data_IF_126446403875
#
_entry.id   IF_126446403875
#
_cell.length_a   1.000
_cell.length_b   1.000
_cell.length_c   1.000
_cell.angle_alpha   90.00
_cell.angle_beta   90.00
_cell.angle_gamma   90.00
#
_symmetry.space_group_name_H-M   'P 1'
#
loop_
_entity.id
_entity.type
_entity.pdbx_description
1 polymer ?
#
# COMPACT_ATOMS: atom_id res chain seq x y z
N UNK A 1 25.96 -15.22 -16.90
CA UNK A 1 26.38 -14.27 -16.32
C UNK A 1 26.59 -13.16 -17.38
N UNK A 2 26.32 -11.68 -17.35
CA UNK A 2 25.73 -10.78 -15.98
C UNK A 2 24.45 -11.08 -15.99
N UNK A 3 24.09 -10.54 -14.81
CA UNK A 3 22.78 -10.27 -13.84
C UNK A 3 22.37 -9.57 -14.75
N UNK A 4 20.66 -9.59 -14.83
CA UNK A 4 20.35 -8.13 -14.91
C UNK A 4 20.35 -7.01 -14.52
N UNK A 5 21.07 -6.40 -13.53
CA UNK A 5 20.53 -5.34 -13.03
C UNK A 5 22.08 -4.54 -13.40
N UNK A 6 23.28 -5.59 -13.66
CA UNK A 6 24.91 -5.35 -14.59
C UNK A 6 24.28 -4.37 -15.93
N UNK A 7 23.71 -5.66 -16.60
CA UNK A 7 22.77 -5.19 -17.79
C UNK A 7 22.39 -3.79 -18.06
N UNK A 8 21.61 -3.81 -17.28
CA UNK A 8 20.82 -2.36 -16.91
C UNK A 8 22.03 -0.99 -16.73
N UNK A 9 22.66 -1.28 -15.67
CA UNK A 9 23.44 -0.33 -15.51
C UNK A 9 24.84 -0.54 -16.68
N UNK A 10 25.43 -1.42 -16.77
CA UNK A 10 26.46 -1.13 -18.21
C UNK A 10 26.23 -1.87 -19.16
N UNK A 11 25.62 -2.12 -19.54
CA UNK A 11 25.14 -2.75 -20.41
C UNK A 11 25.96 -4.66 -20.90
N UNK A 12 26.80 -4.03 -21.91
CA UNK A 12 27.31 -5.78 -22.15
C UNK A 12 28.83 -5.79 -22.10
N UNK A 13 29.34 -4.42 -21.19
CA UNK A 13 30.30 -4.61 -20.77
C UNK A 13 30.86 -5.41 -19.82
N UNK A 14 32.22 -5.96 -19.78
CA UNK A 14 32.67 -7.55 -19.45
C UNK A 14 32.46 -6.93 -17.85
N UNK A 15 32.72 -7.83 -17.18
CA UNK A 15 32.71 -7.78 -15.15
C UNK A 15 34.44 -8.83 -15.27
N UNK A 16 35.18 -8.54 -14.90
CA UNK A 16 36.12 -8.76 -14.70
C UNK A 16 37.24 -8.80 -13.59
N UNK A 17 38.39 -9.16 -13.50
CA UNK A 17 38.96 -9.53 -12.05
C UNK A 17 39.73 -7.80 -12.13
N UNK A 18 39.63 -7.29 -10.90
CA UNK A 18 40.44 -6.20 -10.43
C UNK A 18 42.05 -6.39 -10.59
N UNK A 19 42.77 -5.54 -11.61
CA UNK A 19 44.13 -5.85 -11.81
C UNK A 19 44.79 -5.12 -10.25
N UNK A 20 45.50 -6.21 -9.66
CA UNK A 20 46.31 -5.52 -8.63
C UNK A 20 47.76 -4.45 -8.82
N UNK A 21 47.79 -3.80 -8.38
CA UNK A 21 48.78 -2.93 -8.67
C UNK A 21 48.52 -2.06 -9.44
N UNK A 22 47.41 -1.17 -10.21
CA UNK A 22 47.19 -0.61 -10.85
C UNK A 22 46.51 0.21 -10.20
N UNK A 23 46.60 2.07 -10.87
CA UNK A 23 46.85 3.06 -10.17
C UNK A 23 45.46 3.71 -10.13
N UNK A 24 44.58 2.46 -10.28
CA UNK A 24 42.80 2.71 -9.67
C UNK A 24 42.40 2.51 -8.84
N UNK A 25 41.44 3.44 -7.87
CA UNK A 25 41.09 3.22 -6.60
C UNK A 25 39.96 1.76 -6.29
N UNK A 26 40.65 0.40 -5.96
CA UNK A 26 39.33 -0.43 -6.50
C UNK A 26 37.98 -0.59 -5.54
N UNK A 27 36.98 -0.73 -6.23
CA UNK A 27 35.22 -0.69 -5.84
C UNK A 27 35.46 -1.10 -4.16
N UNK A 28 34.81 -0.48 -2.80
CA UNK A 28 34.16 -1.05 -2.21
C UNK A 28 32.87 -1.91 -2.41
N UNK A 29 33.64 -3.29 -1.78
CA UNK A 29 32.46 -4.27 -1.19
C UNK A 29 32.16 -4.95 -0.03
N UNK A 30 31.30 -5.22 0.53
CA UNK A 30 31.14 -5.43 2.19
C UNK A 30 31.23 -7.18 1.79
N UNK A 31 32.02 -7.26 3.28
CA UNK A 31 32.15 -8.93 3.25
C UNK A 31 31.12 -9.87 3.12
N UNK A 32 30.66 -10.90 2.60
CA UNK A 32 29.57 -11.70 2.27
C UNK A 32 29.43 -12.48 4.18
N UNK A 33 28.43 -12.19 4.54
CA UNK A 33 28.65 -13.03 6.01
C UNK A 33 27.71 -13.97 6.01
N UNK A 34 26.87 -14.10 5.00
CA UNK A 34 25.85 -15.57 4.80
C UNK A 34 25.60 -15.58 3.29
N UNK A 35 25.41 -16.66 2.82
CA UNK A 35 24.27 -17.35 1.75
C UNK A 35 23.18 -17.80 2.25
N UNK A 36 22.06 -16.96 2.10
CA UNK A 36 20.18 -17.93 2.71
C UNK A 36 19.93 -17.66 3.85
N UNK A 37 19.13 -17.27 4.76
CA UNK A 37 17.71 -17.04 3.60
C UNK A 37 16.46 -16.32 4.67
N UNK A 38 15.39 -16.02 4.05
CA UNK A 38 14.32 -15.65 5.52
C UNK A 38 14.19 -15.88 6.76
N UNK A 39 14.51 -17.11 7.20
CA UNK A 39 14.02 -18.21 7.98
C UNK A 39 15.26 -17.98 8.59
N UNK A 40 15.70 -17.89 10.55
CA UNK A 40 17.11 -17.74 11.15
C UNK A 40 17.49 -19.08 10.82
N UNK A 41 17.33 -20.52 10.86
CA UNK A 41 18.02 -21.56 10.64
C UNK A 41 17.73 -22.12 9.68
N UNK A 42 18.55 -21.39 8.36
CA UNK A 42 19.25 -21.94 7.31
C UNK A 42 20.17 -21.21 6.98
N UNK A 43 21.71 -21.53 7.87
CA UNK A 43 22.85 -20.39 7.27
C UNK A 43 23.63 -21.64 6.43
N UNK A 44 23.94 -21.33 5.62
CA UNK A 44 25.24 -22.12 4.72
C UNK A 44 26.58 -21.45 4.75
N UNK A 45 26.78 -22.28 5.55
CA UNK A 45 28.46 -21.86 6.08
C UNK A 45 29.31 -21.80 4.98
N UNK A 46 29.64 -20.01 4.70
CA UNK A 46 30.40 -19.83 3.55
C UNK A 46 32.34 -20.01 3.98
N UNK A 47 32.84 -21.01 3.20
CA UNK A 47 34.03 -20.78 2.71
C UNK A 47 34.92 -19.41 3.25
N UNK A 48 35.97 -20.01 3.43
CA UNK A 48 36.81 -18.85 3.46
C UNK A 48 37.30 -17.74 2.43
N UNK A 49 37.01 -18.95 1.45
CA UNK A 49 37.11 -18.22 -0.35
C UNK A 49 35.76 -17.05 -0.39
N UNK A 50 34.37 -17.92 -0.36
CA UNK A 50 33.43 -16.99 -0.24
C UNK A 50 32.74 -16.24 0.31
N UNK A 51 33.57 -15.97 1.62
CA UNK A 51 33.80 -14.77 2.35
C UNK A 51 34.50 -13.80 1.78
N UNK A 52 35.41 -13.73 0.95
CA UNK A 52 36.79 -12.96 0.38
C UNK A 52 36.29 -13.50 -1.54
N UNK A 53 35.60 -13.20 -1.72
CA UNK A 53 35.67 -13.71 -3.44
C UNK A 53 36.20 -12.45 -4.10
N UNK A 54 37.21 -12.91 -5.24
CA UNK A 54 37.38 -12.09 -5.95
C UNK A 54 37.22 -10.90 -6.13
N UNK A 55 38.12 -9.90 -6.30
CA UNK A 55 37.33 -8.41 -6.72
C UNK A 55 37.17 -8.27 -8.01
N UNK A 56 35.62 -8.39 -8.19
CA UNK A 56 35.71 -7.92 -9.60
C UNK A 56 34.84 -6.68 -10.15
N UNK A 57 34.95 -6.16 -10.99
CA UNK A 57 34.97 -4.39 -11.35
C UNK A 57 33.92 -4.60 -12.68
N UNK A 58 33.68 -3.68 -13.44
CA UNK A 58 33.19 -3.33 -14.31
C UNK A 58 34.52 -2.74 -15.56
N UNK A 59 34.60 -3.15 -16.71
CA UNK A 59 35.88 -3.23 -17.13
C UNK A 59 35.45 -2.47 -18.56
N UNK A 60 35.82 -1.19 -18.81
CA UNK A 60 35.69 -0.24 -20.40
C UNK A 60 37.00 0.29 -20.87
N UNK A 61 36.81 -0.33 -22.00
CA UNK A 61 38.15 -0.02 -22.82
C UNK A 61 38.38 1.59 -23.42
N UNK A 62 36.98 2.11 -23.29
CA UNK A 62 36.56 3.26 -23.68
C UNK A 62 35.76 4.01 -22.48
N UNK A 63 36.43 4.46 -21.50
CA UNK A 63 35.32 4.94 -20.24
C UNK A 63 34.57 5.87 -20.81
N UNK A 64 35.02 7.12 -21.61
CA UNK A 64 34.04 8.15 -21.69
C UNK A 64 33.14 8.06 -22.70
N UNK A 65 33.68 7.19 -23.69
CA UNK A 65 32.44 6.46 -24.98
C UNK A 65 31.53 5.95 -24.20
N UNK A 66 31.63 4.92 -23.36
CA UNK A 66 31.04 4.38 -22.89
C UNK A 66 29.90 4.98 -21.80
N UNK A 67 30.91 5.65 -21.10
CA UNK A 67 29.86 6.31 -19.80
C UNK A 67 28.70 6.81 -20.98
N UNK A 68 29.12 8.13 -21.59
CA UNK A 68 28.32 9.17 -22.27
C UNK A 68 26.71 8.13 -23.22
N UNK A 69 27.57 6.95 -23.80
CA UNK A 69 26.57 5.92 -24.49
C UNK A 69 25.62 5.69 -23.71
N UNK A 70 25.78 5.30 -22.57
CA UNK A 70 24.93 4.83 -21.06
C UNK A 70 24.08 6.05 -20.37
N UNK A 71 24.66 7.02 -20.41
CA UNK A 71 24.05 8.14 -19.60
C UNK A 71 23.08 8.43 -20.77
N UNK A 72 23.33 8.80 -22.07
CA UNK A 72 22.38 9.41 -22.61
C UNK A 72 21.47 8.24 -23.03
N UNK A 73 21.10 7.22 -22.97
CA UNK A 73 20.57 5.51 -22.71
C UNK A 73 19.44 5.70 -21.44
N UNK A 74 20.14 6.45 -20.19
CA UNK A 74 19.42 6.28 -18.60
C UNK A 74 18.67 7.75 -18.73
N UNK A 75 19.20 8.91 -18.97
CA UNK A 75 18.64 10.17 -18.47
C UNK A 75 17.03 10.05 -18.99
N UNK A 76 16.71 9.83 -20.82
CA UNK A 76 15.60 10.26 -21.08
C UNK A 76 14.38 9.12 -19.97
N UNK A 77 15.07 8.10 -19.44
CA UNK A 77 14.03 7.03 -18.84
C UNK A 77 14.49 7.56 -16.99
N UNK A 78 15.18 8.25 -16.94
CA UNK A 78 15.15 8.88 -15.49
C UNK A 78 14.50 10.15 -15.18
N UNK A 79 14.51 11.24 -16.39
CA UNK A 79 14.13 12.63 -16.71
C UNK A 79 12.16 12.64 -16.93
N UNK A 80 12.34 11.00 -17.56
CA UNK A 80 10.97 11.15 -18.10
C UNK A 80 10.55 11.71 -19.28
N UNK A 81 11.91 12.18 -20.19
CA UNK A 81 11.26 13.25 -21.14
C UNK A 81 12.30 12.91 -22.29
N UNK A 82 12.59 13.84 -23.50
CA UNK A 82 13.86 13.84 -24.09
C UNK A 82 14.81 14.76 -23.09
N UNK A 83 16.17 14.42 -23.67
CA UNK A 83 17.01 14.35 -22.88
C UNK A 83 18.11 15.47 -24.12
N UNK A 84 18.67 16.84 -24.48
CA UNK A 84 19.55 17.30 -25.29
C UNK A 84 20.81 16.59 -24.99
N UNK A 85 21.75 16.75 -25.68
CA UNK A 85 23.26 15.85 -25.47
C UNK A 85 23.93 17.39 -24.76
N UNK A 86 23.43 18.68 -24.37
CA UNK A 86 24.51 19.18 -23.74
C UNK A 86 23.65 19.11 -22.20
N UNK A 87 22.85 18.41 -21.88
CA UNK A 87 22.18 18.14 -20.52
C UNK A 87 22.96 16.86 -20.12
N UNK A 88 23.31 15.63 -20.67
CA UNK A 88 24.11 14.79 -20.74
C UNK A 88 25.40 14.79 -20.23
N UNK A 89 26.26 16.10 -21.17
CA UNK A 89 27.54 16.27 -21.01
C UNK A 89 27.95 16.80 -19.44
N UNK A 90 26.64 17.76 -18.13
CA UNK A 90 27.53 17.49 -16.72
C UNK A 90 27.64 16.40 -16.36
N UNK A 91 27.48 15.31 -16.35
CA UNK A 91 26.84 13.89 -16.18
C UNK A 91 28.53 13.05 -16.29
N UNK A 92 28.44 12.97 -17.67
CA UNK A 92 30.18 12.44 -18.35
C UNK A 92 30.67 13.41 -17.98
N UNK A 93 31.16 14.65 -17.55
CA UNK A 93 32.30 15.36 -16.91
C UNK A 93 32.34 14.72 -15.87
N UNK A 94 31.50 15.05 -14.81
CA UNK A 94 31.13 14.22 -13.40
C UNK A 94 31.95 12.53 -13.64
N UNK A 95 31.51 11.88 -14.41
CA UNK A 95 32.52 10.42 -14.87
C UNK A 95 34.34 10.58 -14.96
N UNK A 96 34.26 11.56 -15.73
CA UNK A 96 35.64 11.99 -16.35
C UNK A 96 36.79 12.41 -15.12
N UNK A 97 36.00 13.37 -14.25
CA UNK A 97 36.66 13.86 -13.16
C UNK A 97 36.48 13.01 -11.97
N UNK A 98 35.51 11.77 -12.01
CA UNK A 98 36.00 10.72 -10.80
C UNK A 98 36.88 9.58 -11.38
N UNK A 99 36.99 9.69 -12.77
CA UNK A 99 38.37 8.48 -13.25
C UNK A 99 39.79 9.05 -13.45
N UNK A 100 39.79 10.90 -13.48
CA UNK A 100 41.16 11.57 -12.96
C UNK A 100 41.29 11.48 -11.86
N UNK A 101 40.27 11.01 -10.67
CA UNK A 101 40.34 11.03 -9.40
C UNK A 101 41.02 9.59 -9.12
N UNK A 102 41.13 8.89 -10.16
CA UNK A 102 41.77 7.50 -10.10
C UNK A 102 40.58 6.34 -9.31
N UNK A 103 39.27 7.34 -9.24
CA UNK A 103 37.78 5.77 -9.27
C UNK A 103 37.98 5.00 -10.13
N UNK A 104 37.84 3.49 -10.20
CA UNK A 104 37.46 2.50 -10.84
C UNK A 104 36.04 3.16 -11.87
N UNK A 105 35.94 2.59 -13.18
CA UNK A 105 35.26 2.91 -14.01
C UNK A 105 33.76 2.34 -13.41
N UNK A 106 33.76 1.63 -12.53
CA UNK A 106 32.21 0.74 -11.99
C UNK A 106 31.67 2.25 -10.72
N UNK A 107 32.73 2.81 -10.26
CA UNK A 107 32.46 3.45 -8.96
C UNK A 107 32.38 5.05 -9.76
N UNK A 108 32.88 4.95 -10.58
CA UNK A 108 32.62 6.37 -11.06
C UNK A 108 31.39 6.76 -11.92
N UNK A 109 30.85 5.99 -12.66
CA UNK A 109 29.63 5.41 -13.43
C UNK A 109 28.71 5.38 -11.94
N UNK A 110 28.40 4.47 -11.09
CA UNK A 110 27.90 5.19 -9.66
C UNK A 110 27.75 5.99 -9.29
N UNK A 111 28.96 6.55 -9.25
CA UNK A 111 28.39 8.68 -8.93
C UNK A 111 27.64 9.45 -9.55
N UNK A 112 28.00 9.20 -10.95
CA UNK A 112 26.69 9.70 -11.91
C UNK A 112 25.64 9.02 -11.91
N UNK A 113 25.06 8.11 -11.76
CA UNK A 113 23.74 7.74 -11.23
C UNK A 113 23.63 8.19 -9.63
N UNK A 114 23.96 8.22 -9.59
CA UNK A 114 23.54 8.39 -7.90
C UNK A 114 22.97 10.64 -8.26
N UNK A 115 24.13 11.24 -8.82
CA UNK A 115 23.67 12.51 -9.58
C UNK A 115 22.51 12.98 -9.86
N UNK A 116 22.10 11.49 -11.18
CA UNK A 116 20.84 11.68 -11.57
C UNK A 116 19.69 11.55 -10.47
N UNK A 117 20.08 10.00 -9.78
CA UNK A 117 18.53 9.99 -8.93
C UNK A 117 18.79 11.07 -7.81
N UNK A 118 19.80 11.94 -7.71
CA UNK A 118 19.49 12.74 -6.63
C UNK A 118 19.40 13.93 -7.18
N UNK A 119 18.71 14.33 -8.46
CA UNK A 119 18.75 16.06 -9.00
C UNK A 119 17.01 16.24 -9.58
N UNK A 120 16.64 17.71 -9.00
CA UNK A 120 15.69 17.73 -9.31
C UNK A 120 14.92 17.48 -10.21
N UNK A 121 15.27 16.94 -11.58
CA UNK A 121 14.10 16.56 -12.94
C UNK A 121 14.33 15.31 -12.24
N UNK A 122 14.80 14.38 -11.29
CA UNK A 122 14.52 12.93 -11.31
C UNK A 122 13.71 12.94 -9.85
N UNK A 123 13.35 13.54 -8.86
CA UNK A 123 12.96 14.02 -7.81
C UNK A 123 11.73 14.47 -7.83
N UNK A 124 11.33 15.41 -8.73
CA UNK A 124 10.58 16.54 -8.53
C UNK A 124 9.64 16.14 -9.90
N UNK A 125 8.00 15.54 -10.01
CA UNK A 125 7.31 16.33 -11.23
C UNK A 125 7.59 17.61 -11.58
N UNK A 126 7.79 17.65 -12.83
CA UNK A 126 8.06 19.38 -13.37
C UNK A 126 6.35 19.82 -13.45
N UNK A 127 6.57 21.18 -12.12
CA UNK A 127 5.20 21.55 -12.35
C UNK A 127 5.20 22.70 -13.32
N UNK A 128 3.74 22.82 -13.88
CA UNK A 128 3.52 23.11 -14.99
C UNK A 128 3.23 24.57 -14.99
N UNK A 129 4.30 25.29 -14.18
CA UNK A 129 4.77 26.96 -13.85
C UNK A 129 5.72 27.72 -14.67
N UNK A 130 5.26 27.90 -15.78
CA UNK A 130 6.26 28.79 -16.56
C UNK A 130 7.94 29.07 -16.18
N UNK A 131 8.41 28.59 -17.55
CA UNK A 131 9.61 29.39 -17.95
C UNK A 131 9.58 29.13 -19.53
N UNK A 132 10.02 30.03 -20.05
CA UNK A 132 10.07 29.83 -21.14
C UNK A 132 9.67 29.08 -22.65
N UNK A 133 10.08 29.37 -23.89
CA UNK A 133 9.56 28.45 -25.06
C UNK A 133 9.52 27.12 -24.69
N UNK A 134 8.90 25.69 -24.65
CA UNK A 134 9.48 24.64 -23.90
C UNK A 134 11.36 23.95 -24.82
N UNK A 135 11.98 23.95 -24.45
CA UNK A 135 13.43 23.40 -25.22
C UNK A 135 13.12 21.96 -26.08
N UNK A 136 11.95 21.48 -25.94
CA UNK A 136 11.19 20.26 -26.84
C UNK A 136 9.89 20.11 -27.30
N UNK A 137 9.84 20.14 -28.24
CA UNK A 137 8.45 19.79 -28.82
C UNK A 137 7.04 19.29 -28.21
N UNK A 138 6.15 19.60 -27.66
CA UNK A 138 5.35 19.01 -26.56
C UNK A 138 5.70 18.73 -25.31
N UNK A 139 6.77 18.94 -24.88
CA UNK A 139 7.36 19.30 -24.04
C UNK A 139 5.80 18.87 -22.49
N UNK A 140 4.81 19.62 -22.57
CA UNK A 140 3.93 19.57 -21.86
C UNK A 140 3.18 18.01 -21.43
N UNK A 141 3.23 17.48 -23.09
CA UNK A 141 2.43 16.07 -22.75
C UNK A 141 3.39 14.87 -22.14
N UNK A 142 4.76 15.31 -22.42
CA UNK A 142 5.90 14.46 -21.09
C UNK A 142 5.72 14.75 -19.80
N UNK A 143 5.00 15.64 -19.76
CA UNK A 143 4.73 15.37 -18.20
C UNK A 143 3.12 15.28 -18.29
N UNK A 144 2.07 15.50 -18.57
CA UNK A 144 0.99 14.70 -18.62
C UNK A 144 1.17 12.97 -18.48
N UNK A 145 2.20 12.51 -19.88
CA UNK A 145 2.73 11.20 -19.53
C UNK A 145 3.06 10.58 -18.26
N UNK A 146 4.15 11.68 -17.66
CA UNK A 146 4.16 11.45 -16.49
C UNK A 146 3.54 11.18 -15.32
N UNK A 147 2.67 11.91 -15.56
CA UNK A 147 1.15 12.33 -14.01
C UNK A 147 0.25 11.13 -14.14
N UNK A 148 0.04 10.72 -15.66
CA UNK A 148 -0.94 9.52 -15.72
C UNK A 148 0.35 8.50 -15.32
N UNK A 149 1.08 7.95 -15.41
CA UNK A 149 1.83 6.72 -15.28
C UNK A 149 2.04 6.95 -13.48
N UNK A 150 2.45 7.85 -13.24
CA UNK A 150 2.34 7.81 -11.65
C UNK A 150 1.47 7.81 -10.53
N UNK A 151 0.55 8.60 -11.38
CA UNK A 151 -1.06 8.35 -10.84
C UNK A 151 -1.57 6.57 -10.89
N UNK A 152 -1.27 6.13 -11.98
CA UNK A 152 -1.67 4.88 -11.95
C UNK A 152 -0.91 3.50 -11.94
N UNK A 153 0.39 3.97 -12.00
CA UNK A 153 1.25 2.73 -11.68
C UNK A 153 2.52 3.00 -10.30
N UNK A 154 2.24 4.30 -10.30
CA UNK A 154 3.24 4.56 -9.07
C UNK A 154 4.46 4.71 -9.53
N UNK A 155 4.96 4.80 -10.65
CA UNK A 155 6.08 5.03 -11.42
C UNK A 155 6.03 5.42 -12.79
N UNK A 156 7.41 5.04 -13.28
CA UNK A 156 7.57 6.11 -14.87
C UNK A 156 6.74 5.59 -15.82
N UNK A 157 6.31 6.36 -16.89
CA UNK A 157 5.90 5.57 -18.19
C UNK A 157 6.78 4.85 -18.98
N UNK A 158 5.92 4.33 -19.60
CA UNK A 158 6.57 3.56 -20.43
C UNK A 158 6.47 3.94 -22.12
N UNK A 159 7.21 3.43 -22.67
CA UNK A 159 8.10 3.50 -24.38
C UNK A 159 6.76 4.07 -25.08
N UNK A 160 5.64 3.64 -24.81
CA UNK A 160 4.34 3.24 -25.62
C UNK A 160 4.07 4.60 -25.06
N UNK A 161 4.13 5.31 -23.72
CA UNK A 161 3.42 6.42 -23.19
C UNK A 161 4.01 7.25 -23.39
N UNK A 162 5.60 7.21 -23.55
CA UNK A 162 6.30 8.38 -24.17
C UNK A 162 6.50 8.45 -25.70
N UNK A 163 6.29 7.48 -26.46
CA UNK A 163 5.56 8.02 -27.47
C UNK A 163 4.85 8.66 -28.17
N UNK A 164 3.47 8.56 -27.33
CA UNK A 164 2.26 9.03 -27.49
C UNK A 164 2.97 10.29 -27.20
N UNK A 165 3.32 10.79 -26.40
CA UNK A 165 3.90 12.33 -25.61
C UNK A 165 4.73 12.83 -27.13
N UNK A 166 5.69 12.23 -27.57
CA UNK A 166 6.56 12.86 -28.40
C UNK A 166 5.69 13.34 -29.89
N UNK A 167 5.17 11.98 -30.17
CA UNK A 167 4.68 12.39 -31.33
C UNK A 167 2.89 13.54 -31.26
N UNK A 168 2.39 14.15 -30.51
CA UNK A 168 1.42 14.93 -29.89
C UNK A 168 -0.15 14.42 -29.90
N UNK A 169 0.30 12.78 -29.87
CA UNK A 169 -1.01 12.23 -29.67
C UNK A 169 -1.61 12.09 -28.97
N UNK A 170 -0.93 12.29 -27.68
CA UNK A 170 -1.51 12.24 -26.31
C UNK A 170 -2.54 13.21 -25.81
N UNK A 171 -2.57 14.19 -27.16
CA UNK A 171 -3.43 15.59 -26.91
C UNK A 171 -4.82 14.65 -27.64
N UNK A 172 -4.97 13.64 -28.13
CA UNK A 172 -6.24 13.37 -28.56
C UNK A 172 -7.00 12.66 -27.62
N UNK A 173 -8.02 13.02 -27.14
CA UNK A 173 -8.99 12.73 -26.00
C UNK A 173 -9.04 10.83 -26.17
N UNK A 174 -9.57 10.40 -27.68
CA UNK A 174 -9.41 9.25 -28.01
C UNK A 174 -8.31 8.40 -27.44
N UNK A 175 -7.09 8.93 -28.01
CA UNK A 175 -5.82 8.35 -27.58
C UNK A 175 -5.67 8.00 -25.81
N UNK A 176 -5.82 9.72 -25.42
CA UNK A 176 -5.65 9.46 -23.39
C UNK A 176 -6.71 8.31 -23.13
N UNK A 177 -7.88 8.32 -23.24
CA UNK A 177 -8.95 7.00 -22.93
C UNK A 177 -8.56 5.96 -23.11
N UNK A 178 -7.74 5.87 -24.25
CA UNK A 178 -6.98 4.41 -24.64
C UNK A 178 -5.87 4.12 -23.90
N UNK A 179 -5.21 4.82 -23.49
CA UNK A 179 -3.60 4.90 -22.13
C UNK A 179 -4.55 4.73 -21.29
N UNK A 180 -5.29 5.80 -20.92
CA UNK A 180 -5.74 5.06 -19.47
C UNK A 180 -6.39 4.22 -19.44
N UNK A 181 -6.91 3.17 -20.15
CA UNK A 181 -7.33 2.03 -20.19
C UNK A 181 -6.30 0.62 -20.25
N UNK A 182 -5.47 1.19 -21.38
CA UNK A 182 -4.04 0.12 -21.15
C UNK A 182 -3.48 0.31 -19.96
N UNK A 183 -3.00 1.59 -18.90
CA UNK A 183 -2.60 1.85 -18.05
C UNK A 183 -3.71 1.10 -16.66
N UNK A 184 -4.22 0.68 -16.48
CA UNK A 184 -5.19 0.16 -15.53
C UNK A 184 -5.15 -1.63 -15.91
N UNK A 185 -5.13 -1.66 -17.03
CA UNK A 185 -5.29 -3.06 -17.15
C UNK A 185 -3.45 -3.74 -16.98
N UNK A 186 -2.88 -3.18 -16.87
CA UNK A 186 -1.63 -3.69 -16.88
C UNK A 186 -1.19 -3.92 -14.96
N UNK A 187 -0.80 -5.21 -15.09
CA UNK A 187 -0.39 -5.43 -13.87
C UNK A 187 0.13 -4.45 -13.19
N UNK A 188 0.80 -3.78 -13.27
CA UNK A 188 1.62 -2.63 -12.66
C UNK A 188 0.52 -1.40 -11.74
N UNK A 189 -0.94 -1.51 -12.29
CA UNK A 189 -2.08 -0.82 -11.81
C UNK A 189 -2.43 -1.10 -10.59
N UNK A 190 -1.73 -2.09 -10.15
CA UNK A 190 -2.00 -3.11 -8.55
C UNK A 190 -1.00 -2.29 -7.22
N UNK A 191 0.37 -1.24 -8.00
CA UNK A 191 0.60 -0.53 -7.01
C UNK A 191 0.00 0.78 -6.98
N UNK A 192 -0.42 1.70 -7.68
CA UNK A 192 -2.04 2.58 -7.38
C UNK A 192 -3.17 2.26 -6.89
N UNK A 193 -3.60 0.77 -6.73
CA UNK A 193 -4.70 0.35 -6.14
C UNK A 193 -4.09 -0.12 -4.91
N UNK A 194 -3.30 -0.22 -4.24
CA UNK A 194 -2.69 -1.01 -2.97
C UNK A 194 -2.25 0.68 -2.29
N UNK A 195 -2.11 1.46 -3.10
CA UNK A 195 -1.24 2.77 -2.42
C UNK A 195 -2.67 3.83 -2.25
N UNK A 196 -3.46 3.91 -2.74
CA UNK A 196 -4.86 4.21 -2.88
C UNK A 196 -5.53 3.71 -1.67
N UNK A 197 -5.98 2.30 -2.14
CA UNK A 197 -6.69 1.81 -0.51
C UNK A 197 -5.94 2.26 0.48
N UNK A 198 -4.61 1.77 0.56
CA UNK A 198 -3.76 1.94 1.58
C UNK A 198 -3.60 3.74 2.29
N UNK A 199 -4.28 4.37 1.65
CA UNK A 199 -3.86 5.88 1.96
C UNK A 199 -5.33 6.29 2.20
N UNK A 200 -6.04 6.09 1.30
CA UNK A 200 -7.62 6.34 1.46
C UNK A 200 -8.64 5.89 2.76
N UNK A 201 -8.28 4.64 3.01
CA UNK A 201 -8.98 3.56 3.70
C UNK A 201 -8.20 3.46 5.17
N UNK A 202 -7.22 3.87 5.14
CA UNK A 202 -6.05 3.50 6.47
C UNK A 202 -5.68 2.29 6.52
N UNK A 203 -5.83 1.83 5.25
CA UNK A 203 -5.11 0.02 5.50
C UNK A 203 -4.21 -0.35 5.97
N UNK A 204 -3.16 0.76 6.21
CA UNK A 204 -1.57 0.72 6.67
C UNK A 204 -1.58 0.84 8.05
N UNK A 205 -3.32 1.21 8.68
CA UNK A 205 -3.21 0.91 10.18
C UNK A 205 -3.49 -0.06 10.71
N UNK A 206 -3.91 -0.93 9.90
CA UNK A 206 -4.40 -2.47 10.22
C UNK A 206 -3.60 -3.22 11.05
N UNK A 207 -2.22 -2.90 11.47
CA UNK A 207 -1.79 -3.24 12.42
C UNK A 207 -1.20 -2.77 13.49
N UNK A 208 -1.52 -1.58 13.72
CA UNK A 208 -1.83 -0.92 14.81
C UNK A 208 -2.55 -1.54 16.53
N UNK A 209 -3.69 -2.79 16.13
CA UNK A 209 -3.85 -3.41 17.13
C UNK A 209 -3.95 -4.71 17.00
N UNK A 210 -3.96 -5.61 17.59
CA UNK A 210 -3.88 -7.09 17.15
C UNK A 210 -4.71 -7.71 18.67
N UNK A 211 -5.59 -8.43 17.82
CA UNK A 211 -7.03 -8.80 18.19
C UNK A 211 -6.64 -9.66 19.42
N UNK A 212 -7.32 -9.77 21.16
CA UNK A 212 -7.06 -10.52 21.99
C UNK A 212 -7.05 -12.31 21.45
N UNK A 213 -5.76 -12.83 21.98
CA UNK A 213 -5.96 -14.36 21.14
C UNK A 213 -7.40 -15.09 22.11
N UNK A 214 -7.32 -14.80 23.29
CA UNK A 214 -8.39 -15.28 24.13
C UNK A 214 -9.91 -15.20 23.47
N UNK A 215 -10.33 -13.60 23.16
CA UNK A 215 -11.31 -13.37 22.91
C UNK A 215 -11.33 -13.62 21.45
N UNK A 216 -10.79 -13.66 20.80
CA UNK A 216 -10.60 -13.73 18.92
C UNK A 216 -9.24 -14.86 18.74
N UNK A 217 -8.90 -16.31 19.17
CA UNK A 217 -8.42 -17.29 18.95
C UNK A 217 -8.22 -17.80 17.01
N UNK A 218 -9.37 -16.96 16.40
CA UNK A 218 -9.64 -17.92 14.94
C UNK A 218 -8.68 -16.54 14.14
N UNK A 219 -8.24 -15.41 14.95
CA UNK A 219 -7.27 -14.20 14.10
C UNK A 219 -6.50 -14.96 13.88
N UNK A 220 -5.44 -15.00 13.05
CA UNK A 220 -4.35 -15.54 12.33
C UNK A 220 -3.91 -15.02 11.54
N UNK A 221 -2.35 -15.13 10.99
CA UNK A 221 -1.71 -14.77 9.77
C UNK A 221 -2.85 -14.92 8.65
N UNK A 222 -2.95 -15.89 8.16
CA UNK A 222 -3.67 -16.02 6.86
C UNK A 222 -5.11 -15.21 6.48
N UNK A 223 -6.07 -15.46 7.92
CA UNK A 223 -6.86 -14.47 8.15
C UNK A 223 -6.50 -12.51 7.91
N UNK A 224 -5.57 -12.16 8.69
CA UNK A 224 -5.24 -10.61 8.63
C UNK A 224 -4.78 -10.65 6.77
N UNK A 225 -3.88 -11.48 6.31
CA UNK A 225 -3.36 -11.46 5.34
C UNK A 225 -4.92 -11.24 4.11
N UNK A 226 -5.94 -12.04 4.42
CA UNK A 226 -7.22 -12.20 3.69
C UNK A 226 -7.98 -10.62 3.94
N UNK A 227 -8.21 -10.17 5.02
CA UNK A 227 -9.05 -8.88 5.19
C UNK A 227 -8.18 -7.90 4.12
N UNK A 228 -6.81 -7.44 4.65
CA UNK A 228 -6.32 -6.58 3.70
C UNK A 228 -6.61 -6.66 2.17
N UNK A 229 -6.50 -8.00 1.73
CA UNK A 229 -6.24 -8.20 0.46
C UNK A 229 -7.74 -8.01 -0.24
N UNK A 230 -8.51 -8.65 0.95
CA UNK A 230 -10.20 -8.35 0.20
C UNK A 230 -10.44 -6.72 -0.31
N UNK A 231 -9.82 -5.96 0.60
CA UNK A 231 -10.43 -4.52 0.00
C UNK A 231 -9.96 -3.81 -1.27
N UNK A 232 -7.97 -4.44 -1.37
CA UNK A 232 -7.95 -3.87 -2.44
C UNK A 232 -7.90 -4.65 -3.49
N UNK A 233 -8.93 -6.08 -3.39
CA UNK A 233 -9.28 -6.97 -4.81
C UNK A 233 -10.63 -6.24 -4.83
N UNK A 234 -11.47 -5.68 -4.20
CA UNK A 234 -12.52 -5.01 -4.14
C UNK A 234 -12.55 -3.86 -4.98
N UNK A 235 -11.53 -2.92 -4.41
CA UNK A 235 -11.60 -1.70 -4.95
C UNK A 235 -11.02 -1.45 -6.63
N UNK A 236 -10.49 -2.72 -6.70
CA UNK A 236 -9.83 -3.40 -8.24
C UNK A 236 -10.64 -3.83 -8.64
N UNK A 237 -11.35 -4.98 -8.19
CA UNK A 237 -12.82 -5.40 -9.78
C UNK A 237 -13.80 -4.31 -9.05
N UNK A 238 -14.20 -3.06 -8.85
CA UNK A 238 -14.92 -2.02 -9.18
C UNK A 238 -14.16 -1.16 -10.54
N UNK A 239 -12.81 -1.13 -10.11
CA UNK A 239 -12.47 -0.02 -11.03
C UNK A 239 -12.63 -0.69 -12.54
N UNK A 240 -12.35 -2.20 -12.62
CA UNK A 240 -11.54 -2.52 -13.96
C UNK A 240 -13.27 -2.84 -14.38
N UNK A 241 -14.43 -2.68 -13.64
CA UNK A 241 -15.76 -3.08 -13.92
C UNK A 241 -16.53 -1.65 -14.12
N UNK A 242 -15.75 -0.90 -14.09
CA UNK A 242 -16.36 0.38 -13.95
C UNK A 242 -17.76 0.34 -13.31
N UNK A 243 -18.05 -0.05 -12.13
CA UNK A 243 -18.85 -0.38 -10.98
C UNK A 243 -19.56 1.21 -10.74
N UNK A 244 -21.16 1.35 -10.55
CA UNK A 244 -21.25 2.72 -10.28
C UNK A 244 -20.93 2.75 -8.38
N UNK A 245 -20.45 3.87 -8.12
CA UNK A 245 -20.32 4.32 -7.02
C UNK A 245 -21.21 3.97 -5.97
N UNK A 246 -22.15 3.56 -5.96
CA UNK A 246 -23.28 2.81 -5.08
C UNK A 246 -22.32 1.16 -4.27
N UNK A 247 -21.99 0.58 -5.25
CA UNK A 247 -20.84 -0.39 -4.91
C UNK A 247 -20.19 -0.53 -4.07
N UNK A 248 -19.65 0.51 -3.89
CA UNK A 248 -19.07 0.78 -2.31
C UNK A 248 -20.11 1.03 -1.13
N UNK A 249 -21.01 0.30 -1.01
CA UNK A 249 -22.45 -0.29 -0.34
C UNK A 249 -22.51 -0.79 -0.31
N UNK A 250 -23.20 -1.48 -1.37
CA UNK A 250 -24.26 -2.96 -1.74
C UNK A 250 -23.37 -2.89 -3.15
N UNK A 251 -22.20 -4.43 -3.66
CA UNK A 251 -22.66 -4.83 -4.66
C UNK A 251 -22.99 -5.76 -4.99
N UNK A 252 -23.59 -6.45 -4.01
CA UNK A 252 -24.03 -7.70 -4.18
C UNK A 252 -23.12 -8.54 -4.01
N UNK A 253 -21.42 -8.28 -4.13
CA UNK A 253 -20.44 -9.63 -4.01
C UNK A 253 -19.77 -9.19 -2.93
N UNK A 254 -19.10 -9.98 -2.43
CA UNK A 254 -17.12 -10.21 -2.25
C UNK A 254 -16.57 -10.54 -3.08
N UNK A 255 -15.00 -10.12 -2.43
CA UNK A 255 -13.43 -10.70 -3.26
C UNK A 255 -13.33 -11.87 -1.77
N UNK A 256 -13.35 -12.95 -1.96
CA UNK A 256 -12.67 -14.05 -0.64
C UNK A 256 -11.76 -14.76 -1.15
N UNK A 257 -11.40 -15.45 -0.44
CA UNK A 257 -10.01 -16.35 -0.72
C UNK A 257 -10.58 -17.35 0.88
N UNK A 258 -10.65 -18.61 1.00
CA UNK A 258 -11.28 -19.95 1.58
C UNK A 258 -11.42 -19.22 2.81
N UNK A 259 -10.21 -18.56 3.49
CA UNK A 259 -9.96 -18.40 4.85
C UNK A 259 -10.92 -17.15 5.21
N UNK A 260 -11.15 -16.25 4.61
CA UNK A 260 -12.12 -14.96 4.35
C UNK A 260 -13.45 -15.53 4.38
N UNK A 261 -13.61 -16.81 3.78
CA UNK A 261 -15.23 -17.38 3.80
C UNK A 261 -15.79 -17.61 4.50
N UNK A 262 -14.91 -18.70 5.57
CA UNK A 262 -14.64 -19.07 6.60
C UNK A 262 -15.32 -18.60 7.42
N UNK A 263 -14.50 -17.35 7.79
CA UNK A 263 -14.73 -15.98 8.42
C UNK A 263 -16.04 -15.39 8.31
N UNK A 264 -16.47 -15.21 6.98
CA UNK A 264 -17.84 -14.62 7.02
C UNK A 264 -18.80 -16.12 6.85
N UNK A 265 -18.19 -17.03 7.21
CA UNK A 265 -19.79 -18.17 7.04
C UNK A 265 -20.50 -18.36 5.62
N UNK A 266 -18.96 -18.13 4.79
CA UNK A 266 -19.94 -18.49 3.31
C UNK A 266 -19.51 -19.55 2.36
N UNK A 267 -20.10 -20.46 2.05
CA UNK A 267 -19.26 -21.93 2.25
C UNK A 267 -18.76 -21.67 0.20
N UNK A 268 -18.11 -23.25 -0.26
CA UNK A 268 -18.13 -22.96 -1.59
C UNK A 268 -16.71 -22.23 -2.53
N UNK A 269 -15.90 -21.87 -1.14
CA UNK A 269 -14.85 -21.10 -1.41
C UNK A 269 -13.64 -22.04 -1.10
N UNK A 270 -12.79 -22.13 -2.03
CA UNK A 270 -11.12 -23.23 -1.97
C UNK A 270 -10.24 -22.64 -2.18
N UNK A 271 -9.09 -22.48 -1.38
CA UNK A 271 -7.59 -21.94 -1.95
C UNK A 271 -7.45 -20.73 -1.38
N UNK A 272 -5.95 -20.11 -1.76
CA UNK A 272 -5.65 -19.03 -1.05
C UNK A 272 -6.52 -18.03 -1.72
N UNK A 273 -6.32 -18.01 -3.59
CA UNK A 273 -6.52 -16.87 -4.55
C UNK A 273 -7.80 -16.05 -4.13
N UNK A 274 -7.84 -15.13 -4.12
CA UNK A 274 -8.88 -14.36 -3.95
C UNK A 274 -10.03 -14.48 -5.60
N UNK A 275 -11.19 -14.49 -4.64
CA UNK A 275 -11.94 -14.53 -5.86
C UNK A 275 -13.48 -13.24 -5.82
N UNK A 276 -14.27 -13.13 -6.98
CA UNK A 276 -15.80 -12.70 -6.81
C UNK A 276 -16.61 -13.37 -6.45
N UNK A 277 -17.24 -13.12 -5.84
CA UNK A 277 -18.32 -14.27 -4.76
C UNK A 277 -19.44 -13.71 -4.91
N UNK A 278 -21.05 -13.97 -5.24
CA UNK A 278 -21.86 -13.04 -5.11
C UNK A 278 -22.71 -13.57 -3.84
N UNK A 279 -23.16 -12.42 -3.18
CA UNK A 279 -23.77 -12.73 -1.93
C UNK A 279 -25.24 -12.61 -2.31
N UNK A 280 -25.97 -13.33 -1.31
CA UNK A 280 -27.55 -13.38 -1.17
C UNK A 280 -27.69 -11.77 -0.32
N UNK A 281 -29.14 -11.46 -1.08
CA UNK A 281 -29.85 -9.62 -0.93
C UNK A 281 -29.45 -9.43 0.60
N UNK A 282 -30.03 -10.45 1.19
CA UNK A 282 -29.94 -10.25 3.22
C UNK A 282 -28.61 -10.43 3.57
N UNK A 283 -27.50 -10.72 2.61
CA UNK A 283 -26.63 -10.76 3.30
C UNK A 283 -25.40 -9.49 3.99
N UNK A 284 -25.31 -9.97 5.43
CA UNK A 284 -24.74 -8.69 6.09
C UNK A 284 -23.31 -7.76 5.40
N UNK A 285 -22.66 -8.88 4.54
CA UNK A 285 -21.84 -8.67 3.87
C UNK A 285 -22.12 -7.74 2.78
N UNK A 286 -20.53 -6.98 2.13
CA UNK A 286 -20.44 -6.34 0.65
C UNK A 286 -20.55 -4.89 1.28
N UNK A 287 -19.77 -4.61 0.12
CA UNK A 287 -19.23 -2.97 0.53
C UNK A 287 -17.95 -3.02 1.23
N UNK A 288 -17.76 -1.91 1.48
CA UNK A 288 -16.89 -1.08 2.47
C UNK A 288 -17.17 -1.36 3.79
N UNK A 289 -18.52 -1.43 4.35
CA UNK A 289 -18.91 -1.41 6.13
C UNK A 289 -18.64 -2.64 6.12
N UNK A 290 -19.08 -3.67 5.25
CA UNK A 290 -18.79 -5.50 5.01
C UNK A 290 -17.64 -6.24 5.45
N UNK A 291 -16.95 -5.29 5.23
CA UNK A 291 -15.41 -5.70 5.23
C UNK A 291 -14.97 -5.79 7.00
N UNK A 292 -14.10 -7.00 6.93
CA UNK A 292 -13.27 -7.28 8.23
C UNK A 292 -12.27 -6.42 8.48
N UNK A 293 -11.11 -5.79 7.37
CA UNK A 293 -10.34 -4.79 7.49
C UNK A 293 -10.75 -3.75 8.30
N UNK A 294 -11.72 -3.32 7.68
CA UNK A 294 -12.51 -1.97 7.85
C UNK A 294 -13.06 -2.59 9.35
N UNK A 295 -13.43 -2.96 9.60
CA UNK A 295 -14.38 -3.47 11.16
C UNK A 295 -13.38 -3.45 11.82
N UNK A 296 -12.01 -3.99 11.79
CA UNK A 296 -10.83 -4.05 12.23
C UNK A 296 -9.85 -2.51 13.05
N UNK A 297 -10.48 -1.81 11.68
CA UNK A 297 -9.00 -0.79 11.95
C UNK A 297 -9.85 0.05 12.70
N UNK A 298 -11.36 -0.14 13.15
CA UNK A 298 -11.85 0.68 13.94
C UNK A 298 -12.49 0.43 14.98
N UNK A 299 -12.22 -0.99 15.70
CA UNK A 299 -11.62 -1.48 17.26
C UNK A 299 -10.09 -1.49 17.85
N UNK A 300 -10.15 -1.37 19.14
CA UNK A 300 -8.82 -1.59 19.78
C UNK A 300 -8.13 -2.97 19.83
N UNK A 301 -8.87 -4.00 19.28
CA UNK A 301 -8.84 -5.49 19.71
C UNK A 301 -9.44 -6.74 20.11
N UNK A 302 -9.51 -6.09 21.37
CA UNK A 302 -10.62 -6.50 22.24
C UNK A 302 -12.04 -6.27 22.34
N UNK A 303 -12.54 -5.21 21.97
CA UNK A 303 -13.81 -4.17 21.79
C UNK A 303 -13.68 -3.51 20.61
N UNK A 304 -15.33 -3.41 20.16
CA UNK A 304 -15.73 -2.58 19.23
C UNK A 304 -15.84 -0.92 19.73
N UNK A 305 -15.59 0.07 18.82
CA UNK A 305 -15.73 1.44 19.22
C UNK A 305 -16.63 2.06 17.92
N UNK A 306 -18.02 2.08 18.58
CA UNK A 306 -18.81 2.77 18.06
C UNK A 306 -18.83 3.92 17.59
N UNK A 307 -17.98 5.31 18.02
CA UNK A 307 -17.53 6.32 18.05
C UNK A 307 -17.01 6.37 16.46
N UNK A 308 -15.56 5.69 16.63
CA UNK A 308 -14.82 5.63 15.57
C UNK A 308 -14.86 4.77 14.42
N UNK A 309 -16.07 4.06 14.66
CA UNK A 309 -16.42 3.04 13.61
C UNK A 309 -17.67 4.57 12.54
N UNK A 310 -18.26 5.65 13.02
CA UNK A 310 -19.05 6.59 12.99
C UNK A 310 -18.02 7.23 12.02
N UNK A 311 -17.02 8.28 12.93
CA UNK A 311 -15.80 8.64 12.76
C UNK A 311 -15.36 8.60 11.12
N UNK A 312 -14.81 7.13 11.33
CA UNK A 312 -14.74 6.42 9.97
C UNK A 312 -15.68 7.07 8.76
N UNK A 313 -16.56 6.48 9.03
CA UNK A 313 -17.88 6.57 7.92
C UNK A 313 -17.51 8.07 7.32
N UNK A 314 -17.84 9.08 8.18
CA UNK A 314 -18.23 10.41 8.19
C UNK A 314 -16.90 11.04 7.43
N UNK A 315 -15.38 10.71 8.12
CA UNK A 315 -14.84 10.78 7.50
C UNK A 315 -14.25 10.35 6.01
N UNK A 316 -14.25 9.16 5.62
CA UNK A 316 -13.77 8.65 4.51
C UNK A 316 -14.68 7.97 3.57
N UNK A 317 -16.11 8.26 4.03
CA UNK A 317 -17.05 8.07 3.02
C UNK A 317 -17.90 9.29 2.75
N UNK A 318 -18.57 9.82 3.64
CA UNK A 318 -19.30 11.13 3.49
C UNK A 318 -18.50 12.77 3.49
N UNK A 319 -17.19 12.49 3.64
CA UNK A 319 -16.34 13.92 3.30
C UNK A 319 -17.14 14.93 4.17
N UNK A 320 -17.26 14.80 5.56
CA UNK A 320 -17.82 15.13 6.27
C UNK A 320 -17.53 14.87 7.96
N UNK A 321 -15.95 15.20 7.93
CA UNK A 321 -15.45 14.97 9.37
C UNK A 321 -16.20 15.32 10.85
N UNK A 322 -15.90 14.60 11.76
CA UNK A 322 -16.05 15.14 12.82
C UNK A 322 -15.49 16.06 13.85
N UNK A 323 -15.80 17.02 14.12
CA UNK A 323 -15.83 18.08 14.91
C UNK A 323 -14.77 17.34 15.81
N UNK A 324 -13.46 18.51 16.00
CA UNK A 324 -12.51 18.45 17.61
C UNK A 324 -13.40 17.81 18.45
N UNK A 325 -13.62 17.22 19.70
CA UNK A 325 -13.85 17.05 20.81
C UNK A 325 -13.53 18.58 20.99
N UNK A 326 -14.35 19.37 22.20
CA UNK A 326 -14.66 20.61 22.82
C UNK A 326 -13.58 20.58 24.01
N UNK A 327 -12.78 21.58 23.99
CA UNK A 327 -11.47 22.25 24.81
C UNK A 327 -12.12 21.61 26.40
N UNK A 328 -13.38 22.26 26.31
CA UNK A 328 -13.52 21.85 27.68
C UNK A 328 -14.10 20.44 28.12
N UNK A 329 -13.65 19.67 27.52
CA UNK A 329 -13.88 17.62 27.65
C UNK A 329 -12.08 17.19 28.12
N UNK A 330 -11.51 18.11 28.02
CA UNK A 330 -10.48 17.60 28.73
C UNK A 330 -10.19 17.16 30.28
N UNK A 331 -10.64 15.79 31.00
CA UNK A 331 -10.15 15.28 32.11
C UNK A 331 -11.19 14.63 33.19
N UNK A 332 -12.42 14.92 32.50
CA UNK A 332 -13.78 14.17 33.59
C UNK A 332 -14.56 13.10 32.42
N UNK A 333 -14.17 11.87 32.05
CA UNK A 333 -14.44 11.32 31.29
C UNK A 333 -16.51 11.35 32.19
N UNK A 334 -17.75 11.22 31.41
CA UNK A 334 -18.79 10.72 31.85
C UNK A 334 -18.68 9.80 32.82
N UNK A 335 -19.59 9.90 34.27
CA UNK A 335 -19.76 8.71 34.72
C UNK A 335 -20.51 7.51 34.19
N UNK A 336 -19.76 6.63 33.51
CA UNK A 336 -20.62 5.14 33.02
C UNK A 336 -20.77 4.20 33.82
N UNK A 337 -20.17 4.10 35.31
CA UNK A 337 -20.45 3.17 35.98
C UNK A 337 -21.82 2.65 36.38
N UNK A 338 -21.78 1.38 36.06
CA UNK A 338 -22.87 0.41 36.09
C UNK A 338 -23.69 0.24 34.47
N UNK A 339 -23.03 0.88 33.38
CA UNK A 339 -23.63 0.60 32.39
C UNK A 339 -22.74 -0.41 31.65
N UNK A 340 -23.40 -2.01 31.32
CA UNK A 340 -22.98 -3.10 31.39
C UNK A 340 -22.61 -3.42 29.60
N UNK A 341 -23.18 -2.66 29.18
CA UNK A 341 -23.53 -2.66 27.44
C UNK A 341 -22.50 -1.84 26.62
N UNK A 342 -22.04 -0.93 25.58
CA UNK A 342 -21.78 -0.15 24.91
C UNK A 342 -22.49 1.05 24.34
N UNK A 343 -23.80 0.41 24.13
CA UNK A 343 -25.14 1.41 24.28
C UNK A 343 -25.42 2.01 25.32
N UNK A 344 -24.96 1.49 26.56
CA UNK A 344 -25.40 2.20 27.86
C UNK A 344 -24.49 2.98 28.11
N UNK A 345 -23.52 2.47 27.89
CA UNK A 345 -21.72 3.36 28.12
C UNK A 345 -21.64 4.99 27.16
N UNK A 346 -22.36 4.91 26.10
CA UNK A 346 -22.81 5.82 25.34
C UNK A 346 -23.81 7.09 25.57
N UNK A 347 -24.98 6.27 25.76
CA UNK A 347 -26.12 6.93 26.18
C UNK A 347 -25.42 7.83 27.95
N UNK A 348 -25.06 7.14 28.52
CA UNK A 348 -24.30 7.88 29.85
C UNK A 348 -23.64 8.89 29.12
N UNK A 349 -22.55 8.72 28.23
CA UNK A 349 -21.77 9.64 27.40
C UNK A 349 -22.56 10.85 27.26
N UNK A 350 -23.45 10.36 26.61
CA UNK A 350 -24.28 11.88 25.72
C UNK A 350 -25.52 12.41 26.71
N UNK A 351 -25.53 11.90 28.36
CA UNK A 351 -26.79 12.87 28.82
C UNK A 351 -26.21 14.62 28.90
N UNK A 352 -24.45 14.70 28.47
CA UNK A 352 -24.39 16.26 28.29
C UNK A 352 -24.39 16.42 27.00
N UNK A 353 -24.99 17.80 26.98
CA UNK A 353 -25.74 17.91 25.41
C UNK A 353 -24.59 18.95 24.79
N UNK A 354 -23.55 19.47 25.17
CA UNK A 354 -22.33 19.42 24.51
C UNK A 354 -21.69 17.95 23.94
N UNK A 355 -21.85 16.72 24.28
CA UNK A 355 -21.54 15.75 23.59
C UNK A 355 -22.81 15.41 22.56
N UNK A 356 -23.82 14.99 23.07
CA UNK A 356 -24.78 14.78 22.72
C UNK A 356 -24.96 15.28 20.92
N UNK A 357 -24.49 16.67 20.89
CA UNK A 357 -24.63 17.51 19.40
C UNK A 357 -23.51 16.81 18.57
N UNK A 358 -22.56 16.56 19.05
CA UNK A 358 -21.83 15.77 17.76
C UNK A 358 -22.18 14.67 17.73
N UNK A 359 -22.37 13.31 18.75
CA UNK A 359 -22.41 11.99 18.48
C UNK A 359 -23.80 11.61 17.51
N UNK A 360 -24.96 12.39 17.79
CA UNK A 360 -25.89 12.68 16.87
C UNK A 360 -25.93 12.41 15.74
N UNK A 361 -24.74 12.70 15.09
CA UNK A 361 -24.31 12.12 13.73
C UNK A 361 -23.35 11.04 13.71
N UNK A 362 -22.37 10.92 15.23
CA UNK A 362 -21.80 10.13 14.79
C UNK A 362 -22.10 8.63 14.98
N UNK A 363 -22.69 8.30 16.27
CA UNK A 363 -23.36 7.41 16.44
C UNK A 363 -23.95 6.45 15.78
N UNK A 364 -25.23 7.14 14.96
CA UNK A 364 -26.08 5.79 14.17
C UNK A 364 -25.14 5.05 13.17
N UNK A 365 -24.56 5.61 12.59
CA UNK A 365 -23.45 4.95 11.74
C UNK A 365 -22.70 3.57 12.60
N UNK A 366 -22.05 4.32 13.72
CA UNK A 366 -21.30 3.10 14.71
C UNK A 366 -21.94 2.21 15.26
N UNK A 367 -23.05 2.46 15.36
CA UNK A 367 -24.06 1.53 16.37
C UNK A 367 -24.63 0.52 14.95
N UNK A 368 -24.96 0.94 13.86
CA UNK A 368 -24.95 0.24 12.75
C UNK A 368 -24.50 -0.79 12.17
N UNK A 369 -23.01 -0.70 12.88
CA UNK A 369 -22.28 -1.74 12.73
C UNK A 369 -21.64 -2.50 13.92
N UNK A 370 -22.30 -2.73 14.71
CA UNK A 370 -21.96 -3.10 16.22
C UNK A 370 -22.21 -4.61 16.17
N UNK A 371 -23.11 -5.35 15.39
CA UNK A 371 -23.11 -6.64 14.81
C UNK A 371 -21.91 -7.19 14.27
N UNK A 372 -20.78 -6.00 14.37
CA UNK A 372 -19.66 -7.18 13.89
C UNK A 372 -18.63 -6.90 14.39
N UNK A 373 -17.98 -7.51 15.05
CA UNK A 373 -16.74 -8.06 16.24
C UNK A 373 -15.75 -7.15 15.94
N UNK A 374 -14.89 -6.93 16.76
CA UNK A 374 -13.33 -6.51 16.24
C UNK A 374 -12.47 -6.86 15.55
N UNK A 375 -12.84 -8.18 14.84
CA UNK A 375 -11.98 -9.13 14.08
C UNK A 375 -13.24 -9.24 12.77
N UNK A 376 -14.13 -8.37 12.62
CA UNK A 376 -15.45 -8.48 11.71
C UNK A 376 -16.39 -9.20 11.48
N UNK A 377 -15.87 -10.47 12.49
CA UNK A 377 -16.68 -11.63 12.64
C UNK A 377 -18.34 -11.26 12.64
N UNK A 378 -19.66 -11.59 12.49
CA UNK A 378 -21.25 -11.51 12.88
C UNK A 378 -20.83 -11.76 14.04
N UNK A 379 -21.88 -10.88 14.93
CA UNK A 379 -22.28 -11.55 16.48
C UNK A 379 -23.45 -10.58 16.72
N UNK A 380 -24.57 -11.49 17.36
CA UNK A 380 -25.51 -11.18 18.60
C UNK A 380 -24.86 -11.08 19.31
N UNK A 381 -23.87 -11.12 19.71
CA UNK A 381 -23.64 -10.93 21.98
C UNK A 381 -21.95 -10.45 21.99
N UNK A 382 -21.73 -9.75 22.87
CA UNK A 382 -20.24 -9.40 22.85
C UNK A 382 -19.42 -10.63 23.18
N UNK A 383 -18.50 -10.59 23.06
CA UNK A 383 -17.61 -12.21 24.10
C UNK A 383 -16.81 -11.40 25.38
N UNK A 384 -16.46 -12.26 26.19
CA UNK A 384 -15.94 -11.63 27.36
C UNK A 384 -15.32 -12.84 28.15
N UNK A 385 -14.14 -12.25 28.36
CA UNK A 385 -13.26 -13.33 29.42
C UNK A 385 -13.73 -13.60 30.78
N UNK A 386 -14.21 -12.86 31.21
CA UNK A 386 -15.08 -13.02 32.37
C UNK A 386 -16.04 -14.16 32.75
N UNK A 387 -17.85 -13.56 33.02
CA UNK A 387 -18.63 -14.30 33.25
C UNK A 387 -19.70 -14.11 32.17
N UNK A 388 -20.49 -15.03 31.82
CA UNK A 388 -21.63 -15.41 30.06
C UNK A 388 -21.38 -16.43 30.15
N UNK A 389 -22.51 -16.98 29.21
CA UNK A 389 -22.95 -18.32 28.59
C UNK A 389 -21.25 -18.86 27.74
N UNK A 390 -21.23 -20.26 27.12
CA UNK A 390 -20.71 -21.32 26.65
C UNK A 390 -20.64 -20.95 25.49
N UNK A 391 -19.51 -20.71 24.57
CA UNK A 391 -20.17 -20.15 23.04
C UNK A 391 -20.21 -21.88 21.99
N UNK A 392 -21.10 -21.53 20.71
CA UNK A 392 -21.96 -22.73 20.35
C UNK A 392 -20.19 -23.50 19.42
N UNK A 393 -19.81 -22.42 19.40
CA UNK A 393 -18.55 -23.24 18.82
C UNK A 393 -17.33 -24.04 19.78
N UNK A 394 -17.61 -23.73 21.02
CA UNK A 394 -17.08 -24.35 22.11
C UNK A 394 -16.41 -25.88 22.11
N UNK A 395 -15.52 -26.20 22.01
CA UNK A 395 -15.11 -28.07 21.42
C UNK A 395 -15.27 -28.06 20.37
N UNK A 396 -15.55 -27.33 19.24
CA UNK A 396 -16.04 -27.84 17.89
C UNK A 396 -14.89 -26.86 16.83
N UNK A 397 -13.78 -26.27 17.04
CA UNK A 397 -12.88 -25.79 15.98
C UNK A 397 -11.43 -26.32 16.83
N UNK A 398 -10.88 -26.03 15.66
CA UNK A 398 -9.41 -26.39 15.96
C UNK A 398 -8.42 -25.41 16.98
N UNK A 399 -9.31 -24.51 17.07
CA UNK A 399 -8.40 -23.74 17.71
C UNK A 399 -9.27 -23.55 19.58
N UNK A 400 -8.47 -23.46 20.29
CA UNK A 400 -9.52 -23.32 21.66
C UNK A 400 -10.30 -22.14 21.65
N UNK A 401 -11.21 -22.44 22.28
CA UNK A 401 -12.35 -21.20 22.45
C UNK A 401 -12.33 -21.22 24.35
N UNK A 402 -12.12 -19.82 24.97
CA UNK A 402 -11.85 -19.57 25.83
C UNK A 402 -12.80 -18.46 26.28
N UNK A 403 -13.46 -17.91 25.17
CA UNK A 403 -13.99 -16.99 25.78
C UNK A 403 -15.59 -17.39 26.05
N UNK A 404 -16.49 -16.32 26.42
CA UNK A 404 -18.20 -16.08 27.08
C UNK A 404 -18.98 -15.47 25.96
N UNK A 405 -20.01 -15.80 25.74
CA UNK A 405 -20.87 -15.32 25.56
C UNK A 405 -21.54 -14.00 26.91
N UNK A 406 -21.41 -12.62 26.53
CA UNK A 406 -21.78 -11.84 27.52
C UNK A 406 -23.14 -11.10 26.93
N UNK A 407 -23.35 -10.06 27.19
CA UNK A 407 -24.88 -9.28 26.62
C UNK A 407 -25.13 -9.27 25.17
N UNK A 408 -26.14 -8.95 25.28
CA UNK A 408 -26.87 -8.58 23.55
C UNK A 408 -26.25 -7.85 22.87
N UNK A 409 -25.86 -7.49 21.83
CA UNK A 409 -25.75 -6.71 21.31
C UNK A 409 -26.96 -5.31 20.81
N UNK A 410 -26.95 -4.20 20.99
CA UNK A 410 -27.95 -3.32 20.40
C UNK A 410 -27.40 -2.84 19.54
N UNK A 411 -27.85 -3.28 17.63
CA UNK A 411 -27.05 -2.48 16.52
C UNK A 411 -27.77 -1.49 16.44
N UNK A 412 -28.91 -1.27 16.81
CA UNK A 412 -29.88 0.08 16.52
C UNK A 412 -29.31 1.61 16.36
N UNK A 413 -29.44 1.71 14.80
CA UNK A 413 -28.97 3.00 14.61
C UNK A 413 -29.55 4.50 15.10
N UNK A 414 -30.98 4.14 15.74
CA UNK A 414 -31.78 4.95 16.84
C UNK A 414 -30.98 5.48 17.59
N UNK A 415 -31.68 6.42 18.02
CA UNK A 415 -30.75 7.16 19.42
C UNK A 415 -32.12 7.47 20.14
N UNK A 416 -31.84 7.60 21.35
CA UNK A 416 -33.23 7.94 22.11
C UNK A 416 -32.93 9.41 21.99
N UNK A 417 -34.93 10.19 21.82
CA UNK A 417 -34.84 11.10 21.56
C UNK A 417 -34.64 12.49 22.53
#
# INVERSE_FOLDING_TARGET
WPPEIHKRLFGELPIAKFAAGGDAIPPRRSEVRSIGGYLPSIHFDLTPQERKPPLETVQSAQPEADAKKMLTAFLPKAFRRPVAAEEVEPYVALVTKRLAAKDCFEDAMRRAYVAVLTSPEFLFHPADVTREAAPVANAKLFTLASRLSYWLWNGPPDDALLAAARDGSLQRPVVLHREVDRLLADARSERFIRDFADQWLDLRRVNETVPDPQLYPEYRFLLHEGMVAETRAFLRELIATDAPVTALVRPGFAMLNQRLAEHYGIAGVNGVELRRVALPPESPRGGLLGQAAILKLTANGTTTTPVKRGVWVMDRLLNEPAPPPPPSVGSIDPDTRGATTVREQLDKHRSDASCAACHAKIDPAGFALESFDPIGGFRKRYRSTGKGDAPPEKDRTVWKVNYKLGPAVDASGALPE
#
